data_IF_143307828153
#
_entry.id   IF_143307828153
#
_cell.length_a   1.000
_cell.length_b   1.000
_cell.length_c   1.000
_cell.angle_alpha   90.00
_cell.angle_beta   90.00
_cell.angle_gamma   90.00
#
_symmetry.space_group_name_H-M   'P 1'
#
loop_
_entity.id
_entity.type
_entity.pdbx_description
1 polymer ?
#
# COMPACT_ATOMS: atom_id res chain seq x y z
N UNK A 1 -20.17 -15.48 35.93
CA UNK A 1 -18.56 -16.34 35.69
C UNK A 1 -17.85 -15.88 36.68
N UNK A 2 -16.70 -16.56 37.13
CA UNK A 2 -15.59 -15.95 38.03
C UNK A 2 -14.68 -15.65 37.10
N UNK A 3 -14.41 -13.95 37.39
CA UNK A 3 -13.59 -13.63 36.92
C UNK A 3 -12.42 -13.65 37.12
N UNK A 4 -11.05 -14.96 36.66
CA UNK A 4 -9.97 -14.80 36.57
C UNK A 4 -9.58 -14.05 35.58
N UNK A 5 -8.96 -12.95 36.70
CA UNK A 5 -7.50 -11.96 35.33
C UNK A 5 -6.61 -13.21 34.58
N UNK A 6 -6.21 -14.31 35.09
CA UNK A 6 -5.10 -14.62 34.61
C UNK A 6 -5.56 -15.40 33.32
N UNK A 7 -6.87 -16.32 33.81
CA UNK A 7 -7.37 -16.97 32.39
C UNK A 7 -7.51 -15.62 31.12
N UNK A 8 -8.15 -14.58 31.59
CA UNK A 8 -8.54 -13.24 30.78
C UNK A 8 -7.46 -12.83 29.98
N UNK A 9 -6.16 -13.12 30.93
CA UNK A 9 -5.10 -12.15 29.80
C UNK A 9 -4.54 -13.38 29.20
N UNK A 10 -4.50 -15.23 29.42
CA UNK A 10 -4.16 -15.57 28.11
C UNK A 10 -5.29 -15.72 27.43
N UNK A 11 -6.62 -15.50 27.18
CA UNK A 11 -7.05 -15.66 26.19
C UNK A 11 -6.98 -13.94 25.22
N UNK A 12 -6.88 -13.58 25.81
CA UNK A 12 -6.62 -12.26 24.89
C UNK A 12 -5.81 -12.33 23.06
N UNK A 13 -5.08 -13.11 23.10
CA UNK A 13 -4.60 -13.60 21.37
C UNK A 13 -5.94 -13.98 20.80
N UNK A 14 -6.42 -15.24 21.11
CA UNK A 14 -7.31 -15.69 20.56
C UNK A 14 -8.50 -15.18 20.69
N UNK A 15 -9.09 -14.20 21.19
CA UNK A 15 -10.05 -13.10 21.27
C UNK A 15 -9.53 -12.53 20.51
N UNK A 16 -8.70 -11.60 20.29
CA UNK A 16 -8.20 -10.60 19.17
C UNK A 16 -8.72 -11.24 17.84
N UNK A 17 -7.63 -12.30 17.70
CA UNK A 17 -7.78 -13.19 16.03
C UNK A 17 -9.39 -13.28 15.79
N UNK A 18 -10.35 -14.14 16.99
CA UNK A 18 -11.71 -13.97 16.43
C UNK A 18 -12.07 -12.97 16.23
N UNK A 19 -11.89 -11.43 16.88
CA UNK A 19 -12.25 -10.84 17.13
C UNK A 19 -12.30 -9.63 15.53
N UNK A 20 -11.03 -10.23 14.98
CA UNK A 20 -10.93 -9.88 13.84
C UNK A 20 -11.24 -10.09 12.60
N UNK A 21 -11.26 -11.92 12.72
CA UNK A 21 -11.99 -12.68 11.57
C UNK A 21 -13.37 -12.73 11.45
N UNK A 22 -14.23 -12.90 12.84
CA UNK A 22 -15.45 -12.45 13.25
C UNK A 22 -15.71 -11.20 11.95
N UNK A 23 -14.88 -9.45 12.63
CA UNK A 23 -15.58 -8.77 11.92
C UNK A 23 -15.02 -9.06 10.61
N UNK A 24 -14.39 -9.44 9.84
CA UNK A 24 -13.39 -9.46 8.41
C UNK A 24 -15.03 -9.99 7.31
N UNK A 25 -15.19 -11.29 8.35
CA UNK A 25 -16.31 -12.52 7.74
C UNK A 25 -17.83 -11.25 7.34
N UNK A 26 -18.09 -10.81 8.15
CA UNK A 26 -19.44 -9.92 8.40
C UNK A 26 -19.12 -8.88 7.54
N UNK A 27 -18.34 -7.88 7.57
CA UNK A 27 -17.63 -6.64 6.16
C UNK A 27 -18.08 -7.31 5.03
N UNK A 28 -17.10 -8.72 4.93
CA UNK A 28 -16.88 -9.12 3.69
C UNK A 28 -18.74 -9.12 2.80
N UNK A 29 -19.42 -10.48 3.56
CA UNK A 29 -20.52 -10.27 3.87
C UNK A 29 -21.91 -9.35 3.27
N UNK A 30 -21.93 -8.14 4.57
CA UNK A 30 -22.71 -7.19 4.39
C UNK A 30 -21.83 -6.29 3.12
N UNK A 31 -21.13 -6.41 2.78
CA UNK A 31 -20.41 -5.62 1.50
C UNK A 31 -21.12 -6.02 -0.19
N UNK A 32 -21.14 -7.10 0.26
CA UNK A 32 -21.77 -8.18 -1.20
C UNK A 32 -23.11 -7.64 -1.24
N UNK A 33 -23.46 -8.00 -0.01
CA UNK A 33 -25.09 -7.74 0.05
C UNK A 33 -25.67 -6.50 -0.12
N UNK A 34 -24.58 -5.17 0.73
CA UNK A 34 -25.52 -3.79 0.31
C UNK A 34 -25.16 -3.24 -0.97
N UNK A 35 -24.19 -4.47 -1.76
CA UNK A 35 -23.94 -3.89 -3.46
C UNK A 35 -25.53 -4.57 -4.12
N UNK A 36 -25.26 -5.41 -3.73
CA UNK A 36 -26.58 -6.67 -4.22
C UNK A 36 -28.12 -5.44 -4.13
N UNK A 37 -28.13 -5.22 -3.02
CA UNK A 37 -29.70 -4.27 -2.24
C UNK A 37 -29.46 -2.97 -2.81
N UNK A 38 -28.10 -2.56 -3.32
CA UNK A 38 -27.91 -1.38 -3.18
C UNK A 38 -28.60 -0.12 -1.98
N UNK A 39 -27.84 -0.70 -1.10
CA UNK A 39 -28.29 0.10 0.62
C UNK A 39 -26.95 0.32 1.09
N UNK A 40 -26.94 1.61 1.51
CA UNK A 40 -26.32 2.47 2.28
C UNK A 40 -25.59 1.19 3.45
N UNK A 41 -24.22 1.24 3.76
CA UNK A 41 -23.84 0.12 4.86
C UNK A 41 -22.87 0.85 5.29
N UNK A 42 -22.86 1.27 6.56
CA UNK A 42 -21.72 2.00 7.62
C UNK A 42 -21.37 0.73 8.06
N UNK A 43 -19.78 0.69 8.24
CA UNK A 43 -18.73 -0.03 8.73
C UNK A 43 -18.68 -0.31 10.20
N UNK A 44 -18.77 0.75 10.54
CA UNK A 44 -18.24 1.70 11.86
C UNK A 44 -19.57 1.04 12.75
N UNK A 45 -21.16 1.06 12.29
CA UNK A 45 -22.52 0.91 12.60
C UNK A 45 -21.93 -1.25 13.18
N UNK A 46 -21.81 -1.36 12.22
CA UNK A 46 -22.49 -2.75 11.90
C UNK A 46 -21.03 -3.26 13.23
N UNK A 47 -19.87 -2.98 12.77
CA UNK A 47 -18.38 -3.00 13.91
C UNK A 47 -18.94 -2.94 15.61
N UNK A 48 -19.77 -2.18 15.75
CA UNK A 48 -20.81 -1.95 17.08
C UNK A 48 -21.52 -2.73 17.49
N UNK A 49 -22.28 -2.99 16.07
CA UNK A 49 -23.47 -4.56 16.43
C UNK A 49 -22.87 -5.48 16.61
N UNK A 50 -21.58 -6.08 16.12
CA UNK A 50 -21.19 -7.18 16.22
C UNK A 50 -20.04 -7.10 17.86
N UNK A 51 -19.89 -5.75 17.86
CA UNK A 51 -19.44 -6.05 19.41
C UNK A 51 -20.34 -6.33 20.61
N UNK A 52 -21.96 -5.42 20.89
CA UNK A 52 -22.62 -5.95 21.16
C UNK A 52 -23.38 -7.49 21.70
N UNK A 53 -23.48 -7.77 19.91
CA UNK A 53 -23.69 -9.31 20.41
C UNK A 53 -23.19 -10.32 20.83
N UNK A 54 -21.33 -10.04 20.82
CA UNK A 54 -20.85 -10.89 21.83
C UNK A 54 -20.44 -10.46 22.96
N UNK A 55 -20.79 -9.35 23.57
CA UNK A 55 -21.01 -8.86 25.16
C UNK A 55 -22.38 -9.96 25.50
N UNK A 56 -23.61 -9.83 24.66
CA UNK A 56 -24.99 -10.20 25.75
C UNK A 56 -24.45 -11.43 25.07
N UNK A 57 -23.92 -12.44 23.91
CA UNK A 57 -23.85 -13.57 24.03
C UNK A 57 -22.64 -14.38 24.86
N UNK A 58 -21.67 -13.57 26.00
CA UNK A 58 -21.08 -13.97 26.80
C UNK A 58 -21.70 -14.14 27.94
N UNK A 59 -22.63 -12.46 28.10
CA UNK A 59 -23.92 -13.11 29.36
C UNK A 59 -24.72 -14.42 29.51
N UNK A 60 -24.59 -14.51 28.42
CA UNK A 60 -25.80 -15.85 27.93
C UNK A 60 -25.24 -17.18 27.45
N UNK A 61 -24.06 -17.32 28.14
CA UNK A 61 -23.15 -18.74 27.54
C UNK A 61 -23.10 -18.81 26.06
N UNK A 62 -22.73 -18.21 25.64
CA UNK A 62 -23.26 -18.70 24.28
C UNK A 62 -21.67 -18.38 23.71
N UNK A 63 -20.84 -19.14 22.71
CA UNK A 63 -19.77 -18.97 22.00
C UNK A 63 -20.14 -17.43 21.16
N UNK A 64 -18.30 -17.02 20.95
CA UNK A 64 -18.94 -15.41 20.55
C UNK A 64 -19.40 -15.78 19.18
N UNK A 65 -20.33 -14.72 18.65
CA UNK A 65 -21.33 -14.50 17.47
C UNK A 65 -20.71 -13.81 16.41
N UNK A 66 -20.87 -14.38 15.43
CA UNK A 66 -20.65 -13.41 13.91
C UNK A 66 -21.72 -13.37 12.75
N UNK A 67 -21.49 -12.61 11.84
CA UNK A 67 -22.13 -13.16 10.61
C UNK A 67 -21.84 -14.15 9.81
N UNK A 68 -23.09 -15.08 8.84
CA UNK A 68 -22.61 -15.92 8.40
C UNK A 68 -23.36 -15.87 7.35
N UNK A 69 -22.16 -15.76 6.16
CA UNK A 69 -22.04 -15.72 4.64
C UNK A 69 -23.10 -16.72 4.00
N UNK A 70 -23.21 -17.84 3.98
CA UNK A 70 -24.50 -18.64 3.55
C UNK A 70 -25.66 -18.48 3.54
N UNK A 71 -25.99 -17.96 5.26
CA UNK A 71 -27.14 -18.14 5.59
C UNK A 71 -27.66 -16.51 5.63
N UNK A 72 -27.25 -15.24 5.65
CA UNK A 72 -27.04 -14.39 4.88
C UNK A 72 -27.14 -14.26 3.18
N UNK A 73 -26.37 -15.26 2.46
CA UNK A 73 -26.81 -15.21 1.48
C UNK A 73 -28.28 -15.82 0.59
N UNK A 74 -28.66 -16.73 1.65
CA UNK A 74 -30.17 -17.48 1.75
C UNK A 74 -31.34 -17.15 2.26
N UNK A 75 -31.31 -15.98 3.30
CA UNK A 75 -32.19 -14.94 3.54
C UNK A 75 -32.01 -13.98 2.97
N UNK A 76 -30.98 -13.58 1.72
CA UNK A 76 -31.49 -12.60 1.11
C UNK A 76 -31.66 -13.42 -0.12
N UNK A 77 -32.30 -14.61 -0.66
CA UNK A 77 -32.38 -15.35 -1.65
C UNK A 77 -33.90 -15.74 -1.55
N UNK A 78 -34.18 -15.94 -0.12
CA UNK A 78 -35.58 -15.89 0.28
C UNK A 78 -36.46 -14.59 0.34
N UNK A 79 -35.89 -13.49 -0.12
CA UNK A 79 -36.80 -12.48 -0.32
C UNK A 79 -37.03 -11.20 1.12
N UNK A 80 -35.53 -11.70 2.02
CA UNK A 80 -35.98 -11.22 3.39
C UNK A 80 -35.21 -9.54 2.96
N UNK A 81 -36.20 -8.39 3.62
CA UNK A 81 -35.92 -7.09 3.44
C UNK A 81 -35.58 -6.34 4.43
N UNK A 82 -35.76 -7.36 5.87
CA UNK A 82 -35.66 -6.77 7.28
C UNK A 82 -34.71 -7.28 8.12
N UNK A 83 -34.28 -7.13 9.34
CA UNK A 83 -34.15 -7.73 10.22
C UNK A 83 -34.75 -8.75 11.21
N UNK A 84 -35.50 -8.38 10.98
CA UNK A 84 -36.74 -9.13 11.64
C UNK A 84 -37.26 -10.80 10.55
N UNK A 85 -36.43 -11.07 10.46
CA UNK A 85 -36.19 -12.11 9.47
C UNK A 85 -35.20 -13.12 10.23
N UNK A 86 -33.92 -12.82 10.77
CA UNK A 86 -33.30 -12.94 11.88
C UNK A 86 -34.07 -13.69 13.35
N UNK A 87 -35.08 -12.19 13.43
CA UNK A 87 -35.66 -12.74 14.82
C UNK A 87 -36.74 -13.79 14.51
N UNK A 88 -37.45 -14.04 13.30
CA UNK A 88 -37.69 -15.25 13.27
C UNK A 88 -36.93 -16.19 13.48
N UNK A 89 -35.85 -16.66 12.38
CA UNK A 89 -35.29 -17.15 12.02
C UNK A 89 -34.92 -17.88 13.90
N UNK A 90 -34.20 -17.01 14.42
CA UNK A 90 -33.92 -17.08 16.19
C UNK A 90 -35.05 -18.00 16.59
N UNK A 91 -36.08 -17.67 16.70
CA UNK A 91 -37.15 -17.67 17.55
C UNK A 91 -37.67 -19.61 17.21
N UNK A 92 -37.46 -19.67 15.56
CA UNK A 92 -38.02 -21.31 15.17
C UNK A 92 -36.57 -21.84 15.61
N UNK A 93 -35.44 -21.41 16.05
CA UNK A 93 -34.26 -22.35 16.93
C UNK A 93 -34.64 -22.59 17.52
N UNK A 94 -35.10 -21.83 18.82
CA UNK A 94 -35.60 -21.65 20.41
C UNK A 94 -37.13 -22.56 20.23
N UNK A 95 -37.75 -22.61 19.50
CA UNK A 95 -39.16 -23.53 19.33
C UNK A 95 -38.32 -25.28 19.02
N UNK A 96 -37.49 -25.41 18.34
CA UNK A 96 -36.74 -26.58 18.23
C UNK A 96 -35.89 -27.01 18.54
N UNK A 97 -35.06 -26.16 19.33
CA UNK A 97 -34.57 -26.59 21.03
C UNK A 97 -35.78 -27.26 22.00
N UNK A 98 -36.88 -26.84 22.28
CA UNK A 98 -37.67 -27.21 23.11
C UNK A 98 -38.51 -28.42 22.92
N UNK A 99 -38.89 -28.33 21.83
CA UNK A 99 -40.11 -29.08 21.37
C UNK A 99 -39.06 -30.36 20.36
N UNK A 100 -38.43 -30.29 19.96
CA UNK A 100 -38.47 -31.22 18.72
C UNK A 100 -37.11 -31.66 18.89
N UNK A 101 -35.88 -31.44 19.56
CA UNK A 101 -34.88 -31.75 20.45
C UNK A 101 -34.72 -33.37 20.48
N UNK A 102 -35.79 -34.11 20.48
CA UNK A 102 -35.86 -35.37 20.89
C UNK A 102 -35.81 -36.21 19.10
N UNK A 103 -36.63 -35.94 18.22
CA UNK A 103 -36.63 -36.08 16.73
C UNK A 103 -35.36 -35.72 15.82
N UNK A 104 -33.98 -35.40 16.84
CA UNK A 104 -32.85 -34.98 16.31
C UNK A 104 -31.70 -36.16 16.78
N UNK A 105 -32.79 -36.82 18.24
CA UNK A 105 -31.64 -37.87 18.42
C UNK A 105 -30.90 -39.05 17.94
N UNK A 106 -31.72 -39.52 17.06
CA UNK A 106 -30.76 -40.31 15.90
C UNK A 106 -30.34 -39.82 14.68
N UNK A 107 -29.55 -39.03 15.05
CA UNK A 107 -29.29 -38.37 13.08
C UNK A 107 -28.09 -38.40 13.27
N UNK A 108 -28.02 -39.12 12.53
CA UNK A 108 -26.51 -39.85 11.78
C UNK A 108 -25.58 -38.79 11.92
N UNK A 109 -24.36 -38.69 12.56
CA UNK A 109 -22.84 -37.75 12.49
C UNK A 109 -22.21 -38.17 10.90
N UNK A 110 -22.65 -39.24 9.78
CA UNK A 110 -22.69 -38.94 9.03
C UNK A 110 -23.20 -37.67 7.99
N UNK A 111 -24.38 -37.55 8.55
CA UNK A 111 -25.55 -36.76 7.68
C UNK A 111 -24.60 -35.35 7.73
N UNK A 112 -24.44 -34.78 9.74
CA UNK A 112 -23.88 -33.54 9.55
C UNK A 112 -22.96 -33.50 9.08
N UNK A 113 -21.85 -34.41 8.80
CA UNK A 113 -20.25 -34.37 8.47
C UNK A 113 -20.65 -34.03 6.77
N UNK A 114 -21.09 -34.44 6.02
CA UNK A 114 -21.96 -34.27 4.65
C UNK A 114 -22.61 -33.10 4.51
N UNK A 115 -23.19 -32.59 5.32
CA UNK A 115 -23.45 -31.45 5.08
C UNK A 115 -22.65 -29.83 5.77
N UNK A 116 -21.76 -30.15 6.62
CA UNK A 116 -20.61 -29.59 7.35
C UNK A 116 -19.55 -29.31 5.55
N UNK A 117 -19.17 -30.68 4.99
CA UNK A 117 -18.39 -30.46 3.56
C UNK A 117 -19.06 -29.65 2.93
N UNK A 118 -20.21 -29.70 2.51
CA UNK A 118 -20.83 -29.38 1.55
C UNK A 118 -20.28 -27.94 1.13
N UNK A 119 -20.98 -27.24 2.91
CA UNK A 119 -20.65 -26.13 3.14
C UNK A 119 -19.34 -25.21 3.13
N UNK A 120 -18.16 -26.26 3.24
CA UNK A 120 -16.38 -26.28 3.36
C UNK A 120 -16.14 -26.19 2.18
N UNK A 121 -16.82 -27.34 0.63
CA UNK A 121 -16.42 -26.67 -0.34
C UNK A 121 -16.86 -26.02 -0.95
N UNK A 122 -17.58 -25.03 -0.82
CA UNK A 122 -18.27 -24.15 -1.69
C UNK A 122 -17.55 -22.72 -1.01
N UNK A 123 -16.89 -22.73 -0.17
CA UNK A 123 -15.88 -21.74 0.56
C UNK A 123 -14.48 -21.37 -0.02
N UNK A 124 -14.02 -22.75 -0.75
CA UNK A 124 -12.87 -23.08 -1.66
C UNK A 124 -12.85 -22.42 -2.75
N UNK A 125 -12.31 -21.06 -2.86
CA UNK A 125 -12.35 -20.67 -4.36
C UNK A 125 -10.80 -20.59 -4.92
N UNK A 126 -10.38 -21.49 -6.07
CA UNK A 126 -9.25 -21.64 -6.42
C UNK A 126 -9.40 -20.11 -7.85
N UNK A 127 -10.38 -20.16 -7.85
CA UNK A 127 -10.43 -19.02 -8.78
C UNK A 127 -9.98 -17.60 -8.13
N UNK A 128 -9.96 -17.50 -7.00
CA UNK A 128 -9.39 -16.41 -6.13
C UNK A 128 -8.17 -16.31 -5.96
N UNK A 129 -7.32 -17.81 -6.26
CA UNK A 129 -6.17 -17.74 -5.33
C UNK A 129 -4.90 -17.44 -6.88
N UNK A 130 -5.77 -17.62 -8.40
CA UNK A 130 -5.19 -17.80 -9.36
C UNK A 130 -5.07 -15.94 -9.67
N UNK A 131 -6.51 -15.81 -9.96
CA UNK A 131 -6.92 -13.90 -9.73
C UNK A 131 -5.77 -13.47 -9.24
N UNK A 132 -5.25 -13.41 -7.55
CA UNK A 132 -4.23 -13.25 -6.96
C UNK A 132 -3.01 -13.08 -7.94
N UNK A 133 -2.54 -14.37 -8.38
CA UNK A 133 -1.16 -14.85 -8.24
C UNK A 133 -0.85 -13.99 -10.12
N UNK A 134 -2.13 -13.85 -10.81
CA UNK A 134 -2.32 -13.11 -12.32
C UNK A 134 -1.73 -11.70 -11.82
N UNK A 135 -2.29 -11.00 -11.39
CA UNK A 135 -2.40 -9.93 -10.40
C UNK A 135 -0.87 -9.63 -10.23
N UNK A 136 -0.28 -10.46 -9.08
CA UNK A 136 0.68 -10.61 -8.26
C UNK A 136 1.22 -11.32 -7.80
N UNK A 137 2.37 -12.14 -8.12
CA UNK A 137 2.98 -13.49 -8.00
C UNK A 137 3.15 -13.31 -6.10
N UNK A 138 3.54 -12.59 -5.71
CA UNK A 138 3.90 -12.34 -4.40
C UNK A 138 2.64 -12.55 -3.57
N UNK A 139 1.65 -11.95 -4.35
CA UNK A 139 0.21 -11.91 -3.58
C UNK A 139 -0.53 -13.72 -3.87
N UNK A 140 -0.38 -14.35 -4.96
CA UNK A 140 -0.30 -15.35 -5.27
C UNK A 140 0.45 -16.42 -3.99
N UNK A 141 2.10 -16.05 -3.74
CA UNK A 141 2.84 -16.62 -2.91
C UNK A 141 1.96 -16.76 -1.58
N UNK A 142 1.64 -15.54 -1.23
CA UNK A 142 1.15 -15.29 0.06
C UNK A 142 -0.29 -15.87 0.68
N UNK A 143 -1.41 -15.86 -0.24
CA UNK A 143 -2.51 -17.17 -0.42
C UNK A 143 -2.24 -18.24 0.11
N UNK A 144 -1.36 -18.90 -0.91
CA UNK A 144 -0.75 -20.36 -1.02
C UNK A 144 0.00 -20.57 0.37
N UNK A 145 0.77 -20.09 1.18
CA UNK A 145 1.84 -19.77 2.33
C UNK A 145 0.94 -19.68 3.08
N UNK A 146 -0.49 -18.90 3.26
CA UNK A 146 -1.71 -18.69 4.41
C UNK A 146 -2.06 -19.83 4.52
N UNK A 147 -3.00 -20.76 3.35
CA UNK A 147 -3.48 -21.86 3.51
C UNK A 147 -2.94 -22.85 3.87
N UNK A 148 -1.75 -23.00 3.88
CA UNK A 148 -0.80 -24.36 4.05
C UNK A 148 -0.34 -24.19 5.31
N UNK A 149 -0.14 -22.77 5.59
CA UNK A 149 0.37 -22.41 7.15
C UNK A 149 -0.87 -22.71 8.29
N UNK A 150 -2.19 -22.60 8.05
CA UNK A 150 -3.34 -22.67 8.33
C UNK A 150 -3.65 -23.82 8.73
N UNK A 151 -3.08 -25.11 7.74
CA UNK A 151 -3.65 -26.21 7.95
C UNK A 151 -2.59 -27.00 8.79
N UNK A 152 -1.20 -26.91 8.39
CA UNK A 152 -0.15 -27.46 9.34
C UNK A 152 -0.28 -27.15 11.03
N UNK A 153 -1.06 -25.36 11.05
CA UNK A 153 -0.80 -24.97 12.69
C UNK A 153 -2.50 -25.65 13.02
N UNK A 154 -3.26 -26.53 12.20
CA UNK A 154 -4.19 -27.11 12.82
C UNK A 154 -4.00 -27.42 14.37
N UNK A 155 -4.51 -28.27 15.65
CA UNK A 155 -5.88 -27.59 15.63
C UNK A 155 -6.04 -25.89 16.34
N UNK A 156 -4.91 -24.91 16.09
CA UNK A 156 -4.25 -24.14 16.67
C UNK A 156 -4.09 -22.87 15.44
N UNK A 157 -5.23 -22.36 14.73
CA UNK A 157 -5.66 -21.91 13.52
C UNK A 157 -5.32 -20.70 13.94
N UNK A 158 -5.51 -19.82 14.48
CA UNK A 158 -4.79 -18.38 14.34
C UNK A 158 -3.70 -18.15 14.54
N UNK A 159 -2.90 -19.31 14.69
CA UNK A 159 -1.27 -19.49 14.31
C UNK A 159 -1.13 -19.04 12.65
N UNK A 160 -1.64 -19.94 11.89
CA UNK A 160 -1.79 -19.50 10.58
C UNK A 160 -2.33 -18.65 10.07
N UNK A 161 -3.40 -17.75 11.06
CA UNK A 161 -3.80 -16.63 10.08
C UNK A 161 -2.83 -15.65 10.54
N UNK A 162 -2.26 -15.16 11.95
CA UNK A 162 -1.11 -14.08 12.24
C UNK A 162 0.29 -14.62 11.02
N UNK A 163 0.51 -15.36 10.89
CA UNK A 163 1.50 -15.56 10.13
C UNK A 163 1.12 -15.06 8.61
N UNK A 164 -0.31 -15.23 7.90
CA UNK A 164 -0.64 -14.79 6.64
C UNK A 164 -0.69 -12.90 6.52
N UNK A 165 -0.92 -12.41 7.93
CA UNK A 165 -0.77 -11.07 8.36
C UNK A 165 0.40 -10.75 8.71
N UNK A 166 1.32 -11.51 8.98
CA UNK A 166 2.60 -10.71 9.18
C UNK A 166 3.32 -11.03 7.65
N UNK A 167 3.19 -11.93 6.99
CA UNK A 167 3.41 -12.47 5.64
C UNK A 167 3.00 -11.04 4.77
N UNK A 168 1.65 -10.28 4.50
CA UNK A 168 1.08 -10.00 3.99
C UNK A 168 1.88 -8.28 4.51
N UNK A 169 1.82 -8.01 5.96
CA UNK A 169 2.34 -6.89 5.91
C UNK A 169 3.92 -6.60 5.51
N UNK A 170 4.72 -7.77 5.94
CA UNK A 170 6.39 -7.76 5.07
C UNK A 170 6.37 -7.54 3.91
N UNK A 171 4.97 -7.91 2.67
CA UNK A 171 5.07 -7.74 1.47
C UNK A 171 4.45 -6.38 1.34
N UNK A 172 3.76 -5.58 1.72
CA UNK A 172 3.22 -4.35 1.81
C UNK A 172 5.06 -3.89 1.73
N UNK A 173 5.33 -3.84 3.03
CA UNK A 173 6.45 -3.17 3.23
C UNK A 173 7.53 -3.41 2.50
N UNK A 174 7.88 -4.44 1.89
CA UNK A 174 8.42 -4.98 1.16
C UNK A 174 8.36 -4.04 -0.44
N UNK A 175 7.23 -3.89 -1.04
CA UNK A 175 7.04 -3.25 -2.06
C UNK A 175 6.85 -1.60 -1.98
N UNK A 176 7.05 -0.93 -0.85
CA UNK A 176 6.81 0.47 -0.89
C UNK A 176 8.27 0.77 -0.19
N UNK A 177 9.48 0.08 -0.21
CA UNK A 177 11.00 -0.16 0.23
C UNK A 177 11.37 0.33 -1.46
N UNK A 178 11.04 0.48 -2.09
CA UNK A 178 11.72 -0.03 -3.73
C UNK A 178 10.52 0.59 -4.72
N UNK A 179 10.35 1.96 -4.59
CA UNK A 179 9.56 2.52 -5.28
C UNK A 179 9.79 2.74 -6.75
N UNK A 180 9.37 2.81 -7.75
CA UNK A 180 9.88 3.05 -9.04
C UNK A 180 10.80 4.24 -9.46
N UNK A 181 11.52 4.08 -9.79
CA UNK A 181 12.28 5.77 -10.44
C UNK A 181 12.67 5.02 -11.79
N UNK A 182 12.40 6.51 -12.21
CA UNK A 182 11.89 6.22 -14.07
C UNK A 182 13.06 7.21 -14.09
N UNK A 183 14.02 7.17 -15.24
CA UNK A 183 14.52 8.05 -16.03
C UNK A 183 13.93 8.93 -17.03
N UNK A 184 13.67 9.91 -17.33
CA UNK A 184 12.78 10.27 -18.26
C UNK A 184 13.45 10.70 -19.75
N UNK A 185 12.87 10.92 -20.93
CA UNK A 185 13.43 11.44 -22.17
C UNK A 185 12.26 12.38 -22.37
N UNK A 186 12.39 13.42 -23.27
CA UNK A 186 12.04 13.88 -24.10
C UNK A 186 10.89 13.35 -25.57
N UNK A 187 9.85 13.95 -25.77
CA UNK A 187 8.97 12.92 -26.72
C UNK A 187 9.08 14.16 -27.71
N UNK A 188 8.74 13.91 -29.49
CA UNK A 188 8.61 14.41 -30.23
C UNK A 188 7.68 15.70 -29.90
N UNK A 189 7.08 16.24 -28.17
CA UNK A 189 6.04 16.78 -28.29
C UNK A 189 6.20 17.71 -27.06
N UNK A 190 8.08 17.69 -26.59
CA UNK A 190 8.28 18.41 -26.15
C UNK A 190 8.14 17.87 -24.27
N UNK A 191 7.46 16.59 -24.15
CA UNK A 191 6.87 16.19 -22.99
C UNK A 191 7.77 14.94 -22.09
N UNK A 192 7.94 15.12 -21.01
CA UNK A 192 8.84 14.36 -20.57
C UNK A 192 8.11 12.62 -20.16
N UNK A 193 8.26 11.67 -20.38
CA UNK A 193 7.62 9.93 -20.75
C UNK A 193 9.23 9.63 -20.14
N UNK A 194 8.54 8.26 -19.95
CA UNK A 194 9.25 7.08 -19.31
C UNK A 194 10.72 6.87 -20.69
N UNK A 195 11.78 7.12 -20.69
CA UNK A 195 12.71 6.86 -21.54
C UNK A 195 12.87 5.30 -22.07
N UNK A 196 13.12 4.54 -21.76
CA UNK A 196 13.09 3.27 -21.36
C UNK A 196 11.78 2.73 -21.95
N UNK A 197 10.58 3.13 -21.87
CA UNK A 197 9.15 2.57 -22.31
C UNK A 197 9.27 3.11 -23.71
N UNK A 198 9.53 4.15 -24.05
CA UNK A 198 9.55 4.72 -25.24
C UNK A 198 10.62 4.61 -26.26
N UNK A 199 11.69 4.46 -25.83
CA UNK A 199 12.92 4.47 -26.61
C UNK A 199 13.22 5.92 -26.68
N UNK A 200 13.27 7.12 -26.19
CA UNK A 200 13.47 7.93 -25.83
C UNK A 200 14.81 8.25 -25.95
N UNK A 201 15.01 9.37 -26.35
CA UNK A 201 16.77 10.28 -25.78
C UNK A 201 16.50 10.60 -24.51
N UNK A 202 17.72 10.86 -23.94
CA UNK A 202 17.89 11.74 -22.84
C UNK A 202 17.84 12.99 -23.26
N UNK A 203 17.97 14.11 -21.92
CA UNK A 203 17.50 15.38 -22.10
C UNK A 203 18.77 15.92 -23.23
N UNK A 204 19.73 15.88 -22.19
CA UNK A 204 21.18 16.18 -22.45
C UNK A 204 22.28 15.85 -21.58
N UNK A 205 23.83 15.46 -22.15
CA UNK A 205 24.39 14.35 -21.63
C UNK A 205 24.97 14.71 -20.03
N UNK A 206 24.62 16.01 -19.91
CA UNK A 206 25.03 16.88 -18.56
C UNK A 206 23.52 17.00 -17.66
N UNK A 207 22.21 16.07 -18.33
CA UNK A 207 20.92 16.27 -17.62
C UNK A 207 19.81 15.50 -17.16
N UNK A 208 20.39 14.59 -16.31
CA UNK A 208 19.16 13.76 -16.17
C UNK A 208 17.60 13.97 -15.37
N UNK A 209 16.90 13.87 -15.88
CA UNK A 209 15.31 13.84 -15.33
C UNK A 209 14.70 12.70 -14.86
N UNK A 210 13.92 12.25 -13.91
CA UNK A 210 13.89 11.60 -12.84
C UNK A 210 12.49 11.73 -12.26
N UNK A 211 11.96 10.34 -12.45
CA UNK A 211 10.56 10.46 -11.63
C UNK A 211 11.08 9.42 -10.62
N UNK A 212 10.31 9.98 -9.07
CA UNK A 212 10.14 8.60 -8.12
C UNK A 212 8.82 8.45 -7.76
N UNK A 213 8.04 7.28 -8.27
CA UNK A 213 6.59 7.20 -7.81
C UNK A 213 6.44 6.70 -6.72
N UNK A 214 6.64 7.34 -5.24
CA UNK A 214 6.30 6.64 -4.26
C UNK A 214 6.46 8.18 -3.48
N UNK A 215 6.02 7.47 -1.69
CA UNK A 215 6.46 8.59 -0.61
C UNK A 215 7.46 8.85 -0.05
N UNK A 216 8.76 9.57 0.04
CA UNK A 216 9.51 9.37 0.53
C UNK A 216 9.20 9.89 1.52
N UNK A 217 9.97 8.40 2.61
CA UNK A 217 10.08 7.80 4.34
C UNK A 217 11.10 6.81 4.60
N UNK A 218 11.64 6.95 5.63
CA UNK A 218 12.38 6.14 6.54
C UNK A 218 13.09 4.93 5.99
N UNK A 219 11.83 3.70 5.50
CA UNK A 219 12.20 2.88 4.69
C UNK A 219 12.81 2.76 3.46
N UNK A 220 12.58 3.81 2.39
CA UNK A 220 13.05 3.96 1.18
C UNK A 220 14.16 5.28 0.70
N UNK A 221 14.11 6.48 1.40
CA UNK A 221 15.41 7.14 1.52
C UNK A 221 16.33 7.20 0.95
N UNK A 222 17.16 5.54 1.45
CA UNK A 222 18.35 4.95 1.22
C UNK A 222 18.40 4.36 0.06
N UNK A 223 17.47 3.82 -0.60
CA UNK A 223 17.03 3.59 -2.14
C UNK A 223 16.90 5.05 -3.27
N UNK A 224 16.53 5.77 -2.58
CA UNK A 224 16.21 7.49 -3.61
C UNK A 224 18.02 7.52 -3.72
N UNK A 225 18.48 7.48 -2.55
CA UNK A 225 19.65 8.41 -2.19
C UNK A 225 21.11 7.26 -2.95
N UNK A 226 20.74 6.12 -2.97
CA UNK A 226 21.64 5.17 -3.72
C UNK A 226 21.18 5.20 -5.31
N UNK A 227 20.45 5.29 -5.47
CA UNK A 227 19.74 5.80 -7.13
C UNK A 227 20.11 6.74 -7.96
N UNK A 228 20.43 8.21 -6.79
CA UNK A 228 20.99 9.24 -7.21
C UNK A 228 22.74 9.56 -7.30
N UNK A 229 22.68 8.72 -6.78
CA UNK A 229 24.77 8.61 -6.93
C UNK A 229 25.13 7.36 -7.69
N UNK A 230 24.06 6.44 -8.23
CA UNK A 230 24.20 5.09 -8.95
C UNK A 230 24.25 6.05 -10.33
N UNK A 231 22.93 7.04 -9.92
CA UNK A 231 23.15 7.67 -12.08
C UNK A 231 24.34 8.65 -12.04
N UNK A 232 25.06 9.50 -10.81
CA UNK A 232 25.94 9.98 -10.66
C UNK A 232 27.29 9.12 -11.43
N UNK A 233 27.91 8.25 -10.62
CA UNK A 233 28.37 7.53 -10.97
C UNK A 233 28.71 7.02 -12.26
N UNK A 234 27.48 6.66 -12.59
CA UNK A 234 27.35 6.19 -14.09
C UNK A 234 27.16 7.19 -15.37
N UNK A 235 27.30 8.41 -15.43
CA UNK A 235 27.55 9.30 -15.95
C UNK A 235 28.23 10.78 -15.31
N UNK A 236 29.30 10.57 -15.82
CA UNK A 236 30.90 11.43 -15.07
C UNK A 236 30.33 12.94 -15.81
N UNK A 237 30.00 13.24 -16.92
CA UNK A 237 29.12 14.49 -17.44
C UNK A 237 28.24 14.83 -16.29
N UNK A 238 27.16 14.34 -15.58
CA UNK A 238 26.39 15.05 -15.22
C UNK A 238 26.52 15.86 -14.33
N UNK A 239 26.08 17.02 -14.48
CA UNK A 239 25.64 18.21 -14.06
C UNK A 239 24.58 18.78 -13.39
N UNK A 240 23.26 18.02 -13.66
CA UNK A 240 22.15 18.17 -13.18
C UNK A 240 20.74 17.24 -13.05
N UNK A 241 20.63 16.76 -12.13
CA UNK A 241 19.62 15.85 -12.22
C UNK A 241 17.79 16.99 -11.45
N UNK A 242 17.39 16.47 -12.12
CA UNK A 242 15.81 17.16 -12.74
C UNK A 242 14.82 16.25 -12.10
N UNK A 243 14.33 16.07 -10.68
CA UNK A 243 13.55 15.37 -9.91
C UNK A 243 12.03 15.75 -10.81
N UNK A 244 11.53 15.40 -11.02
CA UNK A 244 9.98 15.43 -10.89
C UNK A 244 9.13 14.91 -10.29
N UNK A 245 8.95 15.49 -9.68
CA UNK A 245 7.86 15.63 -7.91
C UNK A 245 6.91 15.02 -7.93
N UNK A 246 5.73 14.84 -9.13
CA UNK A 246 4.16 14.39 -9.24
C UNK A 246 4.13 13.36 -9.30
N UNK A 247 5.52 11.94 -9.34
CA UNK A 247 5.06 11.04 -8.32
C UNK A 247 5.33 11.08 -6.98
N UNK A 248 5.64 11.88 -6.24
CA UNK A 248 5.96 12.12 -4.82
C UNK A 248 5.27 12.32 -3.99
N UNK A 249 4.29 11.47 -3.13
CA UNK A 249 3.35 11.38 -2.50
C UNK A 249 3.25 12.43 -1.01
N UNK A 250 4.33 12.28 -0.23
CA UNK A 250 4.78 12.80 0.82
C UNK A 250 6.01 12.75 1.35
N UNK A 251 6.38 13.66 2.61
CA UNK A 251 7.74 13.70 3.17
C UNK A 251 7.84 13.38 4.36
N UNK A 252 8.46 12.44 5.09
CA UNK A 252 8.64 12.32 6.65
C UNK A 252 9.99 12.95 7.42
N UNK A 253 10.25 12.89 8.23
CA UNK A 253 11.35 13.46 8.74
C UNK A 253 12.52 12.93 8.34
N UNK A 254 12.85 11.63 8.15
CA UNK A 254 13.74 11.39 7.71
C UNK A 254 13.98 11.31 6.53
N UNK A 255 13.09 11.55 5.34
CA UNK A 255 13.15 12.45 4.08
C UNK A 255 13.43 13.66 3.99
N UNK A 256 12.76 14.11 4.64
CA UNK A 256 13.41 15.68 5.20
C UNK A 256 15.25 15.38 4.97
N UNK A 257 15.31 14.61 6.75
CA UNK A 257 16.97 15.14 6.56
C UNK A 257 17.91 13.97 5.59
N UNK A 258 17.73 13.18 4.85
CA UNK A 258 18.12 12.35 3.70
C UNK A 258 17.79 13.86 2.94
N UNK A 259 17.27 14.27 2.42
CA UNK A 259 17.34 15.45 1.09
C UNK A 259 18.12 16.46 1.62
N UNK A 260 18.43 17.00 3.08
CA UNK A 260 19.52 17.94 3.09
C UNK A 260 21.04 17.58 3.17
N UNK A 261 21.17 16.43 3.73
CA UNK A 261 22.49 15.85 3.83
C UNK A 261 23.31 15.24 1.94
N UNK A 262 21.85 14.69 1.50
CA UNK A 262 22.14 15.04 -0.26
C UNK A 262 22.02 16.11 -1.33
N UNK A 263 21.28 17.02 -0.96
CA UNK A 263 21.81 18.28 -1.48
C UNK A 263 23.23 19.09 -0.96
N UNK A 264 23.29 18.93 0.36
CA UNK A 264 25.32 19.18 0.82
C UNK A 264 26.07 18.51 0.17
N UNK A 265 25.82 17.28 0.03
CA UNK A 265 26.73 16.09 -1.01
C UNK A 265 27.13 16.12 -2.36
N UNK A 266 26.03 17.20 -2.96
CA UNK A 266 25.81 17.33 -4.27
C UNK A 266 26.69 18.72 -4.97
N UNK A 267 26.28 19.91 -3.70
CA UNK A 267 27.22 21.17 -4.20
C UNK A 267 28.41 20.63 -3.77
N UNK A 268 28.96 19.74 -3.06
CA UNK A 268 30.79 19.47 -3.12
C UNK A 268 31.12 19.51 -4.11
N UNK A 269 30.25 18.23 -4.87
CA UNK A 269 30.14 17.98 -6.06
C UNK A 269 30.21 18.54 -7.28
N UNK A 270 29.56 20.17 -7.15
CA UNK A 270 29.54 20.60 -8.75
C UNK A 270 28.09 20.26 -9.43
N UNK A 271 27.77 19.01 -8.42
CA UNK A 271 26.05 18.83 -9.05
C UNK A 271 24.65 19.21 -8.37
N UNK A 272 23.51 19.95 -9.33
CA UNK A 272 22.69 20.37 -8.43
C UNK A 272 21.70 19.70 -9.42
N UNK A 273 20.53 19.66 -7.98
CA UNK A 273 19.60 18.56 -7.55
C UNK A 273 18.52 19.70 -7.76
N UNK A 274 17.30 19.75 -8.51
CA UNK A 274 16.42 20.52 -9.08
C UNK A 274 15.15 19.68 -8.76
N UNK A 275 13.81 20.65 -8.54
CA UNK A 275 12.65 19.93 -8.83
C UNK A 275 11.64 20.48 -9.07
N UNK A 276 10.47 19.85 -9.59
CA UNK A 276 9.72 20.30 -10.39
C UNK A 276 8.29 19.56 -10.48
N UNK A 277 7.12 20.25 -10.50
CA UNK A 277 5.63 19.99 -10.22
C UNK A 277 5.78 19.14 -9.05
N UNK A 278 6.63 19.45 -7.76
CA UNK A 278 5.69 19.08 -6.78
C UNK A 278 4.23 19.06 -5.72
N UNK A 279 3.84 18.23 -5.19
CA UNK A 279 2.63 18.22 -4.74
C UNK A 279 2.66 19.21 -3.39
N UNK A 280 1.39 19.95 -3.60
CA UNK A 280 0.84 21.05 -2.14
C UNK A 280 1.44 20.50 -1.00
N UNK A 281 1.00 19.04 -0.64
CA UNK A 281 0.52 18.48 0.68
C UNK A 281 2.61 18.30 0.62
N UNK A 282 3.63 18.04 -0.28
CA UNK A 282 5.03 17.80 -0.55
C UNK A 282 5.50 19.28 0.09
N UNK A 283 5.60 20.12 -0.64
CA UNK A 283 5.67 21.85 -0.78
C UNK A 283 5.57 22.41 1.14
N UNK A 284 4.29 21.60 1.50
CA UNK A 284 3.88 22.55 2.55
C UNK A 284 4.78 21.76 4.04
N UNK A 285 5.52 20.68 3.53
CA UNK A 285 6.56 20.20 4.45
C UNK A 285 7.85 20.56 4.25
N UNK A 286 8.04 20.77 3.08
CA UNK A 286 9.48 21.76 2.71
C UNK A 286 9.61 22.83 3.15
N UNK A 287 8.72 23.54 3.41
CA UNK A 287 8.21 24.85 3.46
C UNK A 287 8.34 25.31 5.53
N UNK A 288 7.40 24.18 5.92
CA UNK A 288 7.74 24.06 7.20
C UNK A 288 9.06 23.20 8.18
N UNK A 289 9.75 22.77 7.31
CA UNK A 289 11.01 22.03 7.72
C UNK A 289 12.57 22.85 7.14
N UNK A 290 12.07 24.38 6.54
CA UNK A 290 13.37 24.98 5.82
C UNK A 290 13.95 23.96 4.71
N UNK A 291 13.43 22.86 4.26
CA UNK A 291 13.53 22.79 3.02
C UNK A 291 13.78 23.60 1.72
N UNK A 292 13.20 23.96 1.82
CA UNK A 292 12.72 25.11 0.42
C UNK A 292 14.02 25.97 0.10
N UNK A 293 14.09 26.63 1.25
CA UNK A 293 15.54 27.46 1.78
C UNK A 293 16.73 27.02 1.15
N UNK A 294 17.08 25.38 1.50
CA UNK A 294 18.08 24.48 1.51
C UNK A 294 18.29 24.27 0.03
N UNK A 295 16.95 24.02 -0.94
CA UNK A 295 16.98 23.75 -2.26
C UNK A 295 17.66 25.25 -2.60
N UNK A 296 16.83 26.02 -2.60
CA UNK A 296 16.66 27.53 -3.28
C UNK A 296 15.52 27.64 -3.87
N UNK A 297 14.98 28.61 -4.11
CA UNK A 297 13.25 28.90 -5.28
C UNK A 297 13.82 28.71 -6.73
N UNK A 298 15.26 29.14 -7.25
CA UNK A 298 15.62 28.44 -8.33
C UNK A 298 15.84 27.79 -8.32
N UNK A 299 16.00 26.81 -8.01
CA UNK A 299 15.98 25.07 -8.27
C UNK A 299 14.83 24.45 -8.17
N UNK A 300 13.57 25.34 -8.05
CA UNK A 300 12.22 24.78 -7.65
C UNK A 300 10.88 25.03 -8.61
N UNK A 301 10.71 24.26 -9.58
CA UNK A 301 10.17 24.68 -10.63
C UNK A 301 8.31 24.14 -10.57
N UNK A 302 7.38 25.17 -11.29
CA UNK A 302 5.80 24.54 -11.51
C UNK A 302 5.90 23.52 -12.36
N UNK A 303 6.60 23.63 -13.76
CA UNK A 303 6.47 22.94 -14.93
C UNK A 303 7.48 22.52 -15.11
N UNK A 304 7.40 20.96 -15.73
CA UNK A 304 8.39 20.25 -16.59
C UNK A 304 8.96 21.55 -17.44
N UNK A 305 8.73 22.04 -18.25
CA UNK A 305 8.79 23.02 -19.95
C UNK A 305 9.40 24.19 -18.72
N UNK A 306 9.41 24.62 -18.29
CA UNK A 306 9.64 25.90 -17.67
C UNK A 306 11.50 25.26 -16.96
N UNK A 307 11.71 24.56 -16.15
CA UNK A 307 12.57 23.38 -15.81
C UNK A 307 13.62 23.44 -16.95
N UNK A 308 13.03 22.43 -17.80
CA UNK A 308 13.89 22.22 -18.72
C UNK A 308 14.16 23.45 -19.74
N UNK A 309 13.57 24.43 -19.80
CA UNK A 309 14.24 25.47 -20.68
C UNK A 309 14.88 26.54 -19.59
N UNK A 310 14.86 26.43 -18.62
CA UNK A 310 16.03 26.97 -17.41
C UNK A 310 17.30 26.72 -17.40
N UNK A 311 16.97 25.27 -17.15
CA UNK A 311 18.27 24.24 -16.93
C UNK A 311 19.43 24.20 -18.27
N UNK A 312 18.19 24.41 -19.49
CA UNK A 312 19.47 24.79 -20.66
C UNK A 312 19.70 25.79 -20.89
N UNK A 313 19.26 27.06 -20.16
CA UNK A 313 20.03 28.33 -20.54
C UNK A 313 20.81 28.61 -19.36
N UNK A 314 21.13 27.95 -18.26
CA UNK A 314 22.12 27.77 -17.38
C UNK A 314 23.41 26.81 -17.79
N UNK A 315 23.14 25.84 -18.88
CA UNK A 315 23.98 25.24 -18.66
C UNK A 315 24.67 26.02 -20.54
N UNK A 316 23.84 26.90 -21.40
CA UNK A 316 24.61 27.20 -22.68
C UNK A 316 25.55 28.49 -22.12
N UNK A 317 24.96 29.46 -20.43
CA UNK A 317 25.76 30.13 -20.00
C UNK A 317 26.86 29.85 -19.29
N UNK A 318 26.92 28.32 -19.41
CA UNK A 318 28.15 27.75 -18.68
C UNK A 318 29.51 27.44 -19.75
N UNK A 319 28.76 27.02 -20.64
CA UNK A 319 29.53 26.31 -21.53
C UNK A 319 30.02 27.74 -22.77
N UNK A 320 29.57 28.91 -22.90
CA UNK A 320 29.84 30.33 -23.51
C UNK A 320 31.19 31.18 -22.38
N UNK A 321 31.35 30.91 -21.24
CA UNK A 321 32.12 31.66 -20.30
C UNK A 321 33.57 30.52 -20.59
N UNK A 322 33.21 29.49 -20.68
CA UNK A 322 34.56 28.90 -20.87
C UNK A 322 34.85 29.03 -22.43
N UNK A 323 34.65 28.95 -23.49
CA UNK A 323 35.09 29.07 -24.54
C UNK A 323 35.29 31.07 -24.78
N UNK A 324 34.78 32.11 -23.98
CA UNK A 324 35.90 32.89 -23.60
C UNK A 324 36.74 32.99 -22.86
N UNK A 325 36.57 32.05 -21.92
CA UNK A 325 38.53 32.26 -21.14
C UNK A 325 39.53 31.43 -21.56
N UNK A 326 38.97 30.46 -22.49
CA UNK A 326 39.70 29.70 -24.07
C UNK A 326 40.40 30.72 -24.90
N UNK A 327 39.22 31.77 -25.21
CA UNK A 327 40.01 32.14 -26.59
C UNK A 327 40.88 33.81 -25.95
N UNK A 328 40.40 33.88 -24.65
CA UNK A 328 41.09 35.05 -23.74
C UNK A 328 42.92 34.06 -23.58
N UNK A 329 43.03 33.10 -23.49
CA UNK A 329 44.52 32.50 -23.19
C UNK A 329 45.00 32.08 -24.59
N UNK A 330 44.19 31.86 -25.61
CA UNK A 330 44.99 31.52 -26.50
C UNK A 330 45.22 33.53 -27.46
N UNK A 331 44.67 34.23 -27.55
CA UNK A 331 45.10 35.70 -27.94
C UNK A 331 46.45 36.09 -27.11
N UNK A 332 46.14 35.45 -25.67
CA UNK A 332 47.72 36.49 -24.80
C UNK A 332 49.00 35.33 -24.89
N UNK A 333 48.71 34.29 -25.70
CA UNK A 333 49.70 33.27 -26.22
C UNK A 333 50.50 33.17 -27.45
N UNK A 334 50.11 34.69 -28.07
CA UNK A 334 50.37 34.91 -29.43
C UNK A 334 50.91 36.42 -29.83
N UNK A 335 51.22 37.25 -28.28
CA UNK A 335 52.18 37.55 -28.31
C UNK A 335 53.33 37.94 -28.13
N UNK A 336 53.86 36.87 -27.62
CA UNK A 336 55.24 36.73 -27.41
C UNK A 336 56.21 35.76 -28.22
N UNK A 337 55.65 35.70 -30.05
CA UNK A 337 56.59 35.20 -30.51
C UNK A 337 57.12 36.56 -31.54
#
# INVERSE_FOLDING_TARGET
PPMDWGVSMQMLPAAFVIAIISFMEAMSSSKIIAIKTRTQWDENQELIGQGVAKVVAAFSHAMPVSGSFSRSALNLASGAKTGLASIFSALFVLLTLLFFTPLLYHLPKPVLAAVIMMAVFSLISIETIKEAWTANKLDGVAAVVTFFATLIFAPNIQNGILTGIILSLTLFLFRTMKPRIVVLGVDEHGTLRSARRFNLPGLHPHVTAIRFDGQLYFANVSYFEESVLYMISSNPELKVILVVGNGINGLDASGVEMLKTLLERLGQTGIALMFCNMKGTVTDVMQRTGLLEIIGSENIFPSEKLAIETINARLAETETDKTTTEAIQSDHGNLHE
#
